data_IF_132582591982
#
_entry.id   IF_132582591982
#
_cell.length_a   1.000
_cell.length_b   1.000
_cell.length_c   1.000
_cell.angle_alpha   90.00
_cell.angle_beta   90.00
_cell.angle_gamma   90.00
#
_symmetry.space_group_name_H-M   'P 1'
#
loop_
_entity.id
_entity.type
_entity.pdbx_description
1 polymer ?
#
# COMPACT_ATOMS: atom_id res chain seq x y z
N UNK A 1 -3.95 9.84 18.98
CA UNK A 1 -3.11 9.30 18.62
C UNK A 1 -2.35 8.86 19.86
N UNK A 2 -1.88 7.70 19.36
CA UNK A 2 -1.04 6.81 20.86
C UNK A 2 0.08 7.43 21.00
N UNK A 3 1.22 7.65 22.40
CA UNK A 3 2.35 8.17 22.07
C UNK A 3 3.31 8.07 20.85
N UNK A 4 3.48 6.76 20.55
CA UNK A 4 4.72 6.16 19.96
C UNK A 4 4.15 6.91 18.35
N UNK A 5 2.56 7.50 18.13
CA UNK A 5 2.05 7.70 16.97
C UNK A 5 2.49 9.21 16.82
N UNK A 6 3.41 9.61 17.05
CA UNK A 6 3.84 10.90 16.92
C UNK A 6 5.25 11.27 16.35
N UNK A 7 6.12 12.38 15.98
CA UNK A 7 7.12 12.73 14.96
C UNK A 7 7.14 13.99 15.38
N UNK A 8 8.27 14.15 16.06
CA UNK A 8 8.57 15.86 16.49
C UNK A 8 9.82 16.22 15.11
N UNK A 9 8.99 17.20 14.63
CA UNK A 9 9.46 17.85 13.33
C UNK A 9 10.09 19.22 13.83
N UNK A 10 11.20 19.22 13.15
CA UNK A 10 11.76 20.76 13.57
C UNK A 10 11.08 22.29 13.40
N UNK A 11 10.29 22.32 11.94
CA UNK A 11 9.74 23.46 11.96
C UNK A 11 7.96 23.18 12.33
N UNK A 12 7.79 22.26 11.80
CA UNK A 12 6.19 22.56 12.57
C UNK A 12 5.67 21.91 14.25
N UNK A 13 6.87 21.22 14.81
CA UNK A 13 6.68 20.58 16.18
C UNK A 13 6.18 19.13 16.13
N UNK A 14 5.33 18.72 16.94
CA UNK A 14 4.54 17.87 16.87
C UNK A 14 3.32 17.17 15.56
N UNK A 15 3.60 16.43 15.39
CA UNK A 15 3.12 16.12 13.95
C UNK A 15 2.70 14.38 14.00
N UNK A 16 1.53 14.08 13.48
CA UNK A 16 1.20 12.32 13.47
C UNK A 16 2.35 11.47 12.95
N UNK A 17 2.96 10.55 13.19
CA UNK A 17 4.08 9.31 12.68
C UNK A 17 3.95 9.03 11.37
N UNK A 18 2.15 9.05 10.89
CA UNK A 18 1.58 8.58 9.69
C UNK A 18 2.09 9.85 8.73
N UNK A 19 1.76 11.09 9.10
CA UNK A 19 2.08 12.81 8.22
C UNK A 19 3.70 12.04 7.83
N UNK A 20 4.65 12.03 8.93
CA UNK A 20 5.97 11.89 8.60
C UNK A 20 6.30 10.70 7.37
N UNK A 21 5.66 10.04 7.47
CA UNK A 21 6.36 8.71 7.11
C UNK A 21 5.87 9.25 5.56
N UNK A 22 4.46 9.49 4.99
CA UNK A 22 3.90 9.50 4.18
C UNK A 22 4.83 10.47 3.28
N UNK A 23 4.93 11.93 4.02
CA UNK A 23 5.83 13.29 3.78
C UNK A 23 7.26 12.33 3.22
N UNK A 24 7.93 11.40 3.83
CA UNK A 24 9.49 10.69 3.22
C UNK A 24 8.95 9.46 2.01
N UNK A 25 7.99 9.22 2.15
CA UNK A 25 8.12 7.93 1.20
C UNK A 25 7.20 8.66 -0.36
N UNK A 26 8.17 8.31 -1.42
CA UNK A 26 8.51 8.54 -2.70
C UNK A 26 7.96 7.43 -3.39
N UNK A 27 6.82 6.77 -3.92
CA UNK A 27 7.26 5.60 -4.66
C UNK A 27 5.91 5.22 -5.13
N UNK A 28 5.38 5.14 -6.98
CA UNK A 28 4.45 4.60 -7.45
C UNK A 28 3.27 4.38 -6.82
N UNK A 29 3.70 2.95 -5.92
CA UNK A 29 2.73 1.73 -5.41
C UNK A 29 2.69 2.12 -4.28
N UNK A 30 3.02 4.14 -3.32
CA UNK A 30 2.56 4.48 -1.80
C UNK A 30 1.78 5.63 -2.35
N UNK A 31 0.65 5.63 -1.60
CA UNK A 31 0.08 6.95 -1.95
C UNK A 31 0.70 8.07 -1.48
N UNK A 32 0.07 9.45 -2.58
CA UNK A 32 0.91 10.20 -2.61
C UNK A 32 0.39 11.48 -1.70
N UNK A 33 1.06 11.68 -1.25
CA UNK A 33 0.83 12.60 0.02
C UNK A 33 1.26 14.17 -0.47
N UNK A 34 0.18 15.48 -0.17
CA UNK A 34 0.30 16.51 -1.05
C UNK A 34 0.18 17.72 0.21
N UNK A 35 -0.50 17.78 1.79
CA UNK A 35 0.22 18.46 2.53
C UNK A 35 -0.81 18.50 3.78
N UNK A 36 -0.38 18.66 5.06
CA UNK A 36 -0.82 18.73 6.21
C UNK A 36 -1.36 19.55 6.99
N UNK A 37 -2.58 19.65 7.25
CA UNK A 37 -3.16 21.59 7.64
C UNK A 37 -3.57 20.26 9.23
N UNK A 38 -3.67 21.28 10.19
CA UNK A 38 -4.05 21.02 11.82
C UNK A 38 -5.09 22.73 12.12
N UNK A 39 -6.17 22.01 13.19
CA UNK A 39 -7.10 22.91 13.74
C UNK A 39 -6.30 22.52 15.03
N UNK A 40 -7.13 23.11 16.31
CA UNK A 40 -7.09 22.84 17.71
C UNK A 40 -7.17 21.47 18.17
N UNK A 41 -8.46 20.33 17.43
CA UNK A 41 -8.47 19.32 17.75
C UNK A 41 -8.28 17.96 16.54
N UNK A 42 -8.07 18.45 15.15
CA UNK A 42 -7.89 17.49 14.15
C UNK A 42 -6.40 18.13 13.46
N UNK A 43 -6.00 16.88 12.83
CA UNK A 43 -5.10 16.77 12.13
C UNK A 43 -6.13 16.57 10.51
N UNK A 44 -5.47 17.53 9.38
CA UNK A 44 -6.12 16.85 8.02
C UNK A 44 -4.99 16.72 7.25
N UNK A 45 -5.21 15.12 6.64
CA UNK A 45 -3.99 14.61 5.87
C UNK A 45 -4.55 14.98 4.40
N UNK A 46 -3.71 15.17 3.16
CA UNK A 46 -4.42 15.45 2.19
C UNK A 46 -3.42 14.76 1.12
N UNK A 47 -4.26 13.96 0.59
CA UNK A 47 -3.45 12.76 -0.28
C UNK A 47 -4.00 12.74 -1.48
N UNK A 48 -3.33 11.49 -2.47
CA UNK A 48 -3.95 11.44 -3.62
C UNK A 48 -5.22 10.66 -3.65
N UNK A 49 -6.17 11.00 -3.93
CA UNK A 49 -7.65 10.09 -4.43
C UNK A 49 -7.38 9.02 -5.64
N UNK A 50 -6.68 8.02 -4.58
CA UNK A 50 -6.28 6.82 -5.56
C UNK A 50 -7.04 5.83 -5.66
N UNK A 51 -7.16 4.58 -6.91
CA UNK A 51 -8.33 3.58 -7.05
C UNK A 51 -9.42 4.21 -8.09
N UNK A 52 -9.85 3.27 -8.81
CA UNK A 52 -11.27 3.22 -9.60
C UNK A 52 -12.20 1.68 -9.57
N UNK A 53 -13.43 1.89 -9.64
CA UNK A 53 -14.07 0.65 -9.98
C UNK A 53 -13.39 -0.53 -10.66
N UNK A 54 -13.03 -1.30 -9.96
CA UNK A 54 -12.57 -2.54 -10.81
C UNK A 54 -13.43 -3.50 -11.57
N UNK A 55 -12.78 -3.02 -12.88
CA UNK A 55 -13.78 -3.68 -14.05
C UNK A 55 -12.45 -5.38 -14.40
N UNK A 56 -13.07 -6.74 -14.32
CA UNK A 56 -12.17 -7.58 -14.26
C UNK A 56 -11.60 -7.25 -16.21
N UNK A 57 -10.13 -6.89 -16.54
CA UNK A 57 -9.77 -6.38 -17.85
C UNK A 57 -9.89 -7.76 -18.36
N UNK A 58 -10.08 -7.03 -19.83
CA UNK A 58 -9.56 -7.89 -20.34
C UNK A 58 -7.90 -8.26 -21.00
N UNK A 59 -7.42 -9.46 -20.46
CA UNK A 59 -5.70 -9.77 -20.07
C UNK A 59 -5.26 -9.50 -21.36
N UNK A 60 -6.23 -9.36 -22.94
CA UNK A 60 -5.14 -9.05 -23.96
C UNK A 60 -4.97 -7.19 -24.10
N UNK A 61 -5.87 -6.68 -23.37
CA UNK A 61 -5.91 -5.35 -23.15
C UNK A 61 -4.94 -4.44 -22.67
N UNK A 62 -4.39 -4.85 -21.62
CA UNK A 62 -3.86 -5.07 -20.21
C UNK A 62 -1.97 -4.26 -20.99
N UNK A 63 -1.86 -3.49 -20.57
CA UNK A 63 -0.36 -2.73 -20.81
C UNK A 63 0.83 -3.74 -20.53
N UNK A 64 1.75 -3.85 -20.98
CA UNK A 64 2.85 -4.93 -20.85
C UNK A 64 3.25 -4.34 -19.31
N UNK A 65 3.59 -5.18 -18.52
CA UNK A 65 4.22 -4.94 -16.62
C UNK A 65 5.25 -4.08 -17.04
N UNK A 66 5.51 -3.05 -16.96
CA UNK A 66 6.26 -1.91 -17.00
C UNK A 66 7.78 -2.08 -16.54
N UNK A 67 8.36 -1.62 -17.45
CA UNK A 67 9.54 -1.56 -17.10
C UNK A 67 9.74 -0.20 -16.83
N UNK A 68 10.64 -0.25 -15.33
CA UNK A 68 10.63 0.97 -14.60
C UNK A 68 11.53 1.95 -15.29
N UNK A 69 12.34 1.37 -16.43
CA UNK A 69 13.17 2.35 -17.30
C UNK A 69 12.27 3.02 -18.45
N UNK A 70 11.13 2.96 -18.71
CA UNK A 70 9.91 3.62 -19.50
C UNK A 70 8.96 4.74 -19.22
N UNK A 71 8.81 4.26 -17.99
CA UNK A 71 8.36 5.89 -17.04
C UNK A 71 9.43 7.24 -16.71
N UNK A 72 10.16 6.72 -16.45
CA UNK A 72 11.42 7.47 -16.05
C UNK A 72 11.94 8.89 -17.49
N UNK A 73 11.53 7.97 -18.69
CA UNK A 73 12.06 7.94 -19.85
C UNK A 73 10.93 9.47 -20.40
N UNK A 74 9.69 9.11 -20.09
CA UNK A 74 8.17 10.18 -20.43
C UNK A 74 8.37 10.95 -19.34
N UNK A 75 8.93 11.12 -18.17
CA UNK A 75 9.00 12.26 -17.11
C UNK A 75 9.92 13.11 -17.86
N UNK A 76 11.14 12.78 -17.97
CA UNK A 76 12.58 13.12 -18.82
C UNK A 76 11.38 13.93 -20.09
N UNK A 77 11.35 13.61 -20.59
CA UNK A 77 10.72 14.29 -22.05
C UNK A 77 9.85 15.52 -22.09
N UNK A 78 9.18 15.80 -21.09
CA UNK A 78 7.89 16.86 -20.23
C UNK A 78 8.93 18.20 -20.30
N UNK A 79 8.23 19.18 -21.09
CA UNK A 79 9.01 20.46 -21.37
C UNK A 79 8.74 21.29 -19.72
N UNK A 80 9.71 21.61 -19.16
CA UNK A 80 10.12 22.25 -18.38
C UNK A 80 8.87 23.26 -18.05
N UNK A 81 8.04 23.34 -17.01
CA UNK A 81 7.37 24.89 -16.84
C UNK A 81 8.19 26.22 -16.58
N UNK A 82 7.75 27.47 -16.94
CA UNK A 82 8.15 28.85 -17.52
C UNK A 82 8.00 29.27 -15.82
N UNK A 83 8.92 29.91 -15.57
CA UNK A 83 8.68 30.49 -14.52
C UNK A 83 7.67 31.95 -14.46
N UNK A 84 6.69 32.04 -13.98
CA UNK A 84 6.17 33.05 -13.24
C UNK A 84 6.14 34.00 -12.25
N UNK A 85 6.48 35.33 -13.19
CA UNK A 85 7.32 36.36 -12.20
C UNK A 85 6.03 36.78 -11.02
N UNK A 86 6.09 36.53 -9.57
CA UNK A 86 5.42 37.49 -9.02
C UNK A 86 5.33 39.01 -9.11
N UNK A 87 4.75 39.69 -9.05
CA UNK A 87 4.18 41.11 -8.84
C UNK A 87 3.63 41.67 -7.49
N UNK A 88 3.52 42.29 -6.86
CA UNK A 88 3.16 42.98 -5.71
C UNK A 88 1.82 43.94 -6.29
N UNK A 89 1.12 44.60 -5.55
CA UNK A 89 -0.60 45.41 -5.97
C UNK A 89 -0.21 46.61 -6.44
N UNK A 90 -0.96 47.68 -6.73
CA UNK A 90 -1.23 48.51 -7.16
C UNK A 90 -2.32 49.10 -7.27
N UNK A 91 -2.94 50.09 -6.57
CA UNK A 91 -4.58 50.42 -6.42
C UNK A 91 -4.73 51.45 -7.54
N UNK A 92 -6.47 51.00 -7.56
CA UNK A 92 -6.54 52.04 -8.37
C UNK A 92 -7.61 51.49 -9.10
N UNK A 93 -8.93 52.28 -8.58
CA UNK A 93 -10.58 52.77 -8.84
C UNK A 93 -11.37 52.25 -9.52
N UNK A 94 -13.13 51.58 -8.88
CA UNK A 94 -14.23 52.31 -9.50
C UNK A 94 -14.13 50.94 -10.33
N UNK A 95 -15.34 49.96 -10.83
CA UNK A 95 -16.56 49.48 -11.03
C UNK A 95 -17.05 48.14 -10.47
N UNK A 96 -18.07 47.28 -9.72
CA UNK A 96 -18.82 46.61 -9.57
C UNK A 96 -19.19 45.93 -10.73
N UNK A 97 -18.68 44.88 -11.12
CA UNK A 97 -19.45 43.87 -12.38
C UNK A 97 -20.52 43.06 -11.84
N UNK A 98 -21.31 43.30 -11.99
CA UNK A 98 -22.69 42.84 -11.79
C UNK A 98 -22.27 40.97 -11.62
N UNK A 99 -22.02 39.74 -10.47
CA UNK A 99 -22.29 38.69 -10.95
C UNK A 99 -23.55 38.04 -11.40
N UNK A 100 -23.62 37.16 -12.14
CA UNK A 100 -25.58 36.62 -12.74
C UNK A 100 -25.58 35.67 -11.75
N UNK A 101 -26.63 35.68 -11.26
CA UNK A 101 -27.70 35.00 -9.93
C UNK A 101 -27.76 33.62 -10.61
N UNK A 102 -26.71 32.50 -10.25
CA UNK A 102 -27.08 30.85 -11.29
C UNK A 102 -27.80 30.84 -10.10
N UNK A 103 -29.41 30.20 -9.92
CA UNK A 103 -29.83 29.74 -9.29
C UNK A 103 -29.29 28.56 -8.51
N UNK A 104 -29.09 28.09 -7.49
CA UNK A 104 -29.01 26.81 -6.55
C UNK A 104 -29.98 25.60 -6.72
N UNK A 105 -30.22 24.61 -7.53
CA UNK A 105 -30.70 23.42 -7.33
C UNK A 105 -29.84 22.59 -8.56
N UNK A 106 -28.53 22.52 -7.77
CA UNK A 106 -28.31 21.22 -8.41
C UNK A 106 -28.02 19.54 -7.35
N UNK A 107 -29.24 19.23 -7.25
CA UNK A 107 -28.80 17.76 -6.15
C UNK A 107 -28.32 16.96 -6.46
N UNK A 108 -26.87 17.25 -6.64
CA UNK A 108 -25.94 16.36 -7.16
C UNK A 108 -25.92 15.30 -5.94
N UNK A 109 -26.96 14.01 -6.26
CA UNK A 109 -26.78 12.93 -5.44
C UNK A 109 -25.48 12.81 -4.71
N UNK A 110 -25.16 12.47 -3.26
CA UNK A 110 -23.51 12.30 -2.59
C UNK A 110 -23.49 11.00 -3.56
N UNK A 111 -23.25 10.08 -4.77
CA UNK A 111 -23.11 8.74 -4.84
C UNK A 111 -21.99 8.27 -3.82
N UNK A 112 -21.76 8.21 -3.05
CA UNK A 112 -21.04 7.80 -1.76
C UNK A 112 -19.72 6.51 -3.13
N UNK A 113 -18.77 7.23 -3.32
CA UNK A 113 -18.17 6.61 -4.61
C UNK A 113 -17.47 4.65 -3.70
N UNK A 114 -18.49 4.06 -4.08
CA UNK A 114 -17.93 2.66 -3.43
C UNK A 114 -16.62 2.61 -3.19
N UNK A 115 -15.79 1.99 -2.48
CA UNK A 115 -14.60 1.87 -1.53
C UNK A 115 -13.19 0.98 -2.55
N UNK A 116 -12.37 1.09 -3.29
CA UNK A 116 -11.98 0.62 -4.23
C UNK A 116 -10.29 -0.06 -3.92
N UNK A 117 -10.57 -0.27 -2.60
CA UNK A 117 -9.97 -1.43 -1.95
C UNK A 117 -9.58 -2.88 -2.61
N UNK A 118 -8.71 -3.72 -2.44
CA UNK A 118 -8.38 -5.08 -2.95
C UNK A 118 -9.32 -5.92 -2.14
N UNK A 119 -9.94 -5.38 -1.37
CA UNK A 119 -10.87 -6.39 -0.57
C UNK A 119 -12.38 -6.60 -1.51
N UNK A 120 -12.89 -5.46 -1.87
CA UNK A 120 -13.75 -5.18 -2.78
C UNK A 120 -13.53 -6.05 -4.14
N UNK A 121 -12.27 -5.49 -4.61
CA UNK A 121 -12.34 -6.36 -5.75
C UNK A 121 -11.60 -7.59 -5.86
N UNK A 122 -11.80 -8.75 -4.55
CA UNK A 122 -11.38 -9.77 -4.79
C UNK A 122 -12.87 -10.24 -4.59
N UNK A 123 -13.75 -9.56 -3.54
CA UNK A 123 -15.04 -10.07 -2.84
C UNK A 123 -16.10 -10.02 -4.46
N UNK A 124 -15.76 -9.10 -5.22
CA UNK A 124 -16.58 -8.73 -6.64
C UNK A 124 -16.38 -9.98 -7.87
N UNK A 125 -14.66 -10.00 -8.09
CA UNK A 125 -14.17 -10.92 -8.93
C UNK A 125 -13.72 -12.63 -8.74
N UNK A 126 -14.32 -13.17 -8.26
CA UNK A 126 -13.90 -14.47 -7.24
C UNK A 126 -12.95 -15.56 -8.65
N UNK A 127 -11.96 -15.93 -8.21
CA UNK A 127 -11.45 -16.39 -9.21
C UNK A 127 -10.31 -15.66 -10.16
N UNK A 128 -9.08 -14.90 -9.53
CA UNK A 128 -8.72 -13.97 -10.14
C UNK A 128 -7.66 -15.15 -10.66
N UNK A 129 -6.83 -14.68 -12.24
CA UNK A 129 -6.19 -15.58 -12.62
C UNK A 129 -4.47 -15.24 -12.23
N UNK A 130 -3.77 -16.46 -12.41
CA UNK A 130 -2.38 -15.72 -11.46
C UNK A 130 -1.71 -14.95 -12.16
N UNK A 131 -1.63 -14.85 -13.36
CA UNK A 131 -1.61 -13.22 -14.17
C UNK A 131 -1.59 -12.00 -13.26
N UNK A 132 -3.22 -11.78 -13.06
CA UNK A 132 -3.51 -11.13 -12.60
C UNK A 132 -3.23 -10.84 -11.23
N UNK A 133 -3.07 -12.11 -10.57
CA UNK A 133 -2.98 -12.24 -9.06
C UNK A 133 -1.06 -11.59 -8.77
N UNK A 134 -0.16 -12.26 -10.00
CA UNK A 134 1.08 -11.93 -9.98
C UNK A 134 1.48 -10.07 -9.87
N UNK A 135 0.81 -9.75 -11.15
CA UNK A 135 0.81 -8.33 -11.61
C UNK A 135 0.50 -7.46 -10.03
N UNK A 136 -0.76 -7.76 -9.10
CA UNK A 136 -0.66 -7.10 -8.52
C UNK A 136 0.12 -7.35 -7.30
N UNK A 137 0.19 -8.42 -7.30
CA UNK A 137 1.26 -8.58 -5.81
C UNK A 137 3.04 -7.97 -6.50
N UNK A 138 3.69 -8.43 -7.24
CA UNK A 138 4.78 -7.79 -7.45
C UNK A 138 4.97 -6.02 -7.38
N UNK A 139 3.99 -5.18 -7.45
CA UNK A 139 3.71 -4.38 -7.30
C UNK A 139 3.96 -4.06 -5.95
N UNK A 140 2.75 -4.37 -4.96
CA UNK A 140 2.76 -4.15 -3.87
C UNK A 140 3.97 -4.23 -3.30
N UNK A 141 4.74 -5.83 -3.19
CA UNK A 141 5.90 -6.15 -3.18
C UNK A 141 7.33 -4.93 -3.13
N UNK A 142 7.18 -4.71 -4.12
CA UNK A 142 8.06 -3.38 -4.44
C UNK A 142 7.98 -2.32 -3.69
N UNK A 143 6.47 -1.78 -3.21
CA UNK A 143 6.00 -0.72 -2.46
C UNK A 143 6.72 -1.10 -0.91
N UNK A 144 7.09 -1.98 -0.33
CA UNK A 144 6.57 -2.67 0.74
C UNK A 144 8.42 -2.64 0.89
N UNK A 145 9.49 -2.93 -0.13
CA UNK A 145 10.84 -2.93 -0.29
C UNK A 145 11.41 -1.75 0.00
N UNK A 146 10.83 -0.89 -0.76
CA UNK A 146 11.12 0.51 -0.81
C UNK A 146 10.83 1.01 0.63
N UNK A 147 9.49 0.29 1.18
CA UNK A 147 9.67 1.32 2.44
C UNK A 147 10.57 0.93 3.08
N UNK A 148 10.90 -0.34 3.19
CA UNK A 148 12.30 -1.11 4.01
C UNK A 148 13.30 -0.47 4.04
N UNK A 149 13.66 -0.49 2.67
CA UNK A 149 14.68 0.33 2.02
C UNK A 149 14.81 2.15 2.77
N UNK A 150 13.53 2.96 3.03
CA UNK A 150 13.12 3.99 3.08
C UNK A 150 13.60 3.40 4.82
N UNK A 151 13.90 2.76 5.56
CA UNK A 151 13.57 2.50 7.09
C UNK A 151 12.49 2.25 8.05
N UNK A 152 11.61 2.20 7.14
CA UNK A 152 10.36 2.35 7.64
C UNK A 152 9.38 0.68 7.61
N UNK A 153 8.56 -0.02 8.51
CA UNK A 153 7.54 -0.99 8.16
C UNK A 153 6.18 -0.46 8.34
N UNK A 154 5.60 -1.19 7.47
CA UNK A 154 3.79 -1.18 7.85
C UNK A 154 2.87 -1.12 8.11
N UNK A 155 3.48 -2.95 8.74
CA UNK A 155 2.47 -3.14 10.06
C UNK A 155 1.79 -3.40 10.11
N UNK A 156 0.58 -3.50 8.60
CA UNK A 156 -0.53 -3.69 8.33
C UNK A 156 -1.16 -3.98 7.15
N UNK A 157 -0.37 -4.68 6.46
CA UNK A 157 -0.78 -4.97 5.07
C UNK A 157 -1.57 -5.93 4.79
N UNK A 158 -2.81 -5.32 4.07
CA UNK A 158 -3.73 -6.06 3.94
C UNK A 158 -4.91 -5.75 2.76
N UNK A 159 -5.48 -6.25 2.48
CA UNK A 159 -6.26 -6.01 1.35
C UNK A 159 -7.56 -4.93 1.11
N UNK A 160 -7.77 -4.64 2.34
CA UNK A 160 -8.28 -3.32 2.77
C UNK A 160 -7.41 -2.53 2.44
N UNK A 161 -6.33 -2.02 2.81
CA UNK A 161 -5.29 -1.25 2.86
C UNK A 161 -4.62 -0.96 1.38
N UNK A 162 -5.33 -1.64 0.66
CA UNK A 162 -4.58 -1.12 -0.98
C UNK A 162 -5.71 -0.95 -1.56
N UNK A 163 -5.17 0.12 -2.65
CA UNK A 163 -6.43 0.39 -3.42
C UNK A 163 -5.85 0.13 -4.89
N UNK A 164 -6.77 -0.32 -5.68
CA UNK A 164 -6.24 -0.32 -7.16
C UNK A 164 -7.14 -0.16 -8.06
N UNK A 165 -6.51 0.40 -9.63
CA UNK A 165 -7.26 0.87 -10.13
C UNK A 165 -7.96 0.26 -11.57
N UNK A 166 -8.33 0.45 -12.45
CA UNK A 166 -8.84 -0.41 -13.92
C UNK A 166 -7.83 -1.17 -14.47
N UNK A 167 -6.30 -0.45 -14.55
CA UNK A 167 -5.47 -0.86 -15.18
C UNK A 167 -4.52 -2.18 -14.06
N UNK A 168 -4.96 -2.54 -12.85
CA UNK A 168 -4.58 -2.69 -11.85
C UNK A 168 -3.19 -1.97 -11.34
N UNK A 169 -2.98 -1.07 -11.48
CA UNK A 169 -1.89 -0.20 -10.23
C UNK A 169 -2.41 -0.01 -9.01
N UNK A 170 -2.00 -0.55 -8.45
CA UNK A 170 -1.85 -0.66 -6.86
C UNK A 170 -1.24 0.84 -5.88
N UNK A 171 -1.65 0.58 -4.86
CA UNK A 171 -1.14 1.45 -3.96
C UNK A 171 -1.62 1.68 -2.72
N UNK A 172 -0.43 1.18 -1.83
CA UNK A 172 -0.51 1.43 -0.13
C UNK A 172 -1.14 2.51 0.18
N UNK A 173 -2.07 2.58 1.18
CA UNK A 173 -2.91 3.41 2.07
C UNK A 173 -2.48 3.24 3.44
N UNK A 174 -3.29 3.74 4.36
CA UNK A 174 -3.32 3.83 5.38
C UNK A 174 -2.33 3.53 6.28
N UNK A 175 -1.09 4.47 6.65
CA UNK A 175 0.20 4.29 7.28
C UNK A 175 -0.05 4.57 8.96
N UNK A 176 -1.21 4.50 9.29
CA UNK A 176 -1.51 4.74 10.52
C UNK A 176 -0.89 4.00 11.64
N UNK A 177 -0.66 2.58 11.64
CA UNK A 177 0.40 1.61 12.09
C UNK A 177 1.73 1.47 11.64
N UNK A 178 1.96 2.22 10.44
CA UNK A 178 3.59 2.46 10.16
C UNK A 178 4.79 3.01 11.41
N UNK A 179 5.75 2.70 11.48
CA UNK A 179 6.87 2.56 12.15
C UNK A 179 8.29 2.67 11.71
N UNK A 180 9.22 3.22 12.34
CA UNK A 180 10.56 3.61 11.80
C UNK A 180 10.96 2.31 12.11
N UNK A 181 12.02 1.20 11.24
CA UNK A 181 13.00 0.11 11.79
C UNK A 181 13.62 0.38 13.05
N UNK A 182 13.37 -0.49 13.92
CA UNK A 182 14.34 -0.29 15.74
C UNK A 182 15.71 -0.75 14.68
N UNK A 183 16.67 0.39 15.02
CA UNK A 183 17.96 -0.03 14.32
C UNK A 183 19.18 -0.45 15.52
N UNK A 184 18.63 0.13 16.73
CA UNK A 184 19.69 -0.68 17.47
C UNK A 184 19.81 -2.16 17.60
N UNK A 185 20.59 -3.14 18.16
CA UNK A 185 20.49 -3.93 18.22
C UNK A 185 18.82 -4.66 19.44
N UNK A 186 19.07 -3.91 20.52
CA UNK A 186 18.18 -4.15 21.57
C UNK A 186 17.24 -3.63 21.30
N UNK A 187 16.57 -2.58 20.45
CA UNK A 187 15.01 -2.52 20.03
C UNK A 187 14.72 -3.25 19.58
N UNK A 188 13.18 -3.29 19.94
CA UNK A 188 12.24 -3.99 19.28
C UNK A 188 10.86 -3.26 19.39
N UNK A 189 9.54 -3.70 18.20
CA UNK A 189 8.51 -4.00 18.78
C UNK A 189 8.40 -5.13 19.88
N UNK A 190 7.36 -4.30 20.69
CA UNK A 190 7.12 -4.90 22.12
C UNK A 190 5.00 -5.54 21.75
N UNK A 191 4.53 -4.38 21.35
CA UNK A 191 3.35 -4.33 20.86
C UNK A 191 2.88 -4.39 19.69
N UNK A 192 1.83 -4.90 19.44
CA UNK A 192 1.39 -4.93 17.75
C UNK A 192 0.14 -4.48 17.81
N UNK A 193 -0.04 -3.72 16.19
CA UNK A 193 -1.40 -2.67 16.70
C UNK A 193 -2.12 -2.70 15.15
N UNK A 194 -1.78 -3.97 13.96
CA UNK A 194 -1.94 -4.18 12.84
C UNK A 194 -3.07 -5.40 13.01
N UNK A 195 -3.87 -5.63 12.01
CA UNK A 195 -5.24 -6.42 12.14
C UNK A 195 -4.25 -8.07 11.82
N UNK A 196 -5.20 -8.31 13.08
CA UNK A 196 -4.69 -9.82 13.63
C UNK A 196 -4.61 -11.07 12.71
N UNK A 197 -5.44 -11.05 11.80
CA UNK A 197 -5.19 -12.06 10.52
C UNK A 197 -4.24 -11.87 10.14
N UNK A 198 -3.66 -10.70 9.84
CA UNK A 198 -2.56 -10.74 8.85
C UNK A 198 -1.41 -10.92 10.24
N UNK A 199 -1.61 -10.89 11.11
CA UNK A 199 -0.54 -10.72 12.13
C UNK A 199 0.09 -12.34 12.15
N UNK A 200 2.13 -12.62 12.08
CA UNK A 200 2.70 -12.68 12.40
C UNK A 200 3.05 -13.30 13.94
N UNK A 201 3.05 -15.27 13.53
CA UNK A 201 2.80 -15.86 14.83
C UNK A 201 4.03 -15.32 16.11
N UNK A 202 4.91 -14.46 16.08
CA UNK A 202 5.78 -14.14 16.94
C UNK A 202 4.80 -12.50 17.61
N UNK A 203 4.21 -12.04 16.42
CA UNK A 203 3.69 -10.86 16.85
C UNK A 203 2.38 -11.13 17.82
N UNK A 204 1.57 -12.42 17.10
CA UNK A 204 0.63 -12.87 17.61
C UNK A 204 0.80 -13.57 19.43
N UNK A 205 2.41 -13.63 19.52
CA UNK A 205 2.67 -14.32 20.77
C UNK A 205 3.35 -13.05 21.84
N UNK A 206 3.41 -11.87 21.18
CA UNK A 206 3.59 -10.75 22.10
C UNK A 206 5.82 -10.80 21.86
N UNK A 207 6.09 -11.62 21.03
CA UNK A 207 7.36 -11.54 21.05
C UNK A 207 7.98 -9.93 20.16
N UNK A 208 9.29 -10.04 20.67
CA UNK A 208 9.97 -9.00 20.27
C UNK A 208 10.63 -9.38 19.10
N UNK A 209 9.99 -8.29 18.02
CA UNK A 209 10.76 -8.17 16.22
C UNK A 209 11.07 -6.79 16.12
N UNK A 210 11.73 -7.40 14.24
CA UNK A 210 12.20 -6.18 13.63
C UNK A 210 11.43 -5.27 13.24
N UNK A 211 10.29 -5.88 13.06
CA UNK A 211 9.30 -5.67 12.01
C UNK A 211 9.19 -5.85 10.81
N UNK A 212 10.30 -6.11 9.94
CA UNK A 212 10.38 -6.30 8.41
C UNK A 212 9.86 -8.15 8.11
N UNK A 213 10.25 -9.15 9.04
CA UNK A 213 9.68 -10.22 9.19
C UNK A 213 8.31 -10.49 9.19
N UNK A 214 7.34 -9.83 10.05
CA UNK A 214 5.94 -9.57 9.79
C UNK A 214 5.45 -8.74 8.65
N UNK A 215 6.06 -7.86 7.89
CA UNK A 215 5.53 -7.50 6.85
C UNK A 215 5.37 -8.06 5.89
N UNK A 216 6.73 -9.22 5.61
CA UNK A 216 6.64 -10.28 4.35
C UNK A 216 5.45 -11.53 5.10
N UNK A 217 5.18 -11.86 6.27
CA UNK A 217 4.45 -12.87 6.89
C UNK A 217 3.20 -12.20 6.05
N UNK A 218 2.70 -10.85 6.13
CA UNK A 218 1.80 -10.45 5.71
C UNK A 218 1.35 -10.42 4.41
N UNK A 219 1.94 -10.07 3.91
CA UNK A 219 2.28 -10.11 2.47
C UNK A 219 2.31 -11.76 1.40
N UNK A 220 2.67 -12.37 2.75
CA UNK A 220 1.85 -14.05 2.04
C UNK A 220 0.66 -14.26 2.79
N UNK A 221 0.29 -13.62 3.76
CA UNK A 221 -1.26 -13.45 3.50
C UNK A 221 -2.01 -13.16 2.47
N UNK A 222 -1.60 -11.51 2.25
CA UNK A 222 -2.07 -11.15 0.97
C UNK A 222 -2.13 -11.69 -0.45
N UNK A 223 -0.71 -12.51 -0.84
CA UNK A 223 -1.23 -13.78 -1.68
C UNK A 223 -1.96 -14.92 -2.05
N UNK A 224 -1.92 -15.48 -0.48
CA UNK A 224 -2.43 -16.22 -0.80
C UNK A 224 -4.07 -15.56 -0.81
N UNK A 225 -4.48 -14.86 0.12
CA UNK A 225 -6.16 -14.46 -0.41
C UNK A 225 -6.65 -14.01 -1.75
N UNK A 226 -5.30 -13.37 -2.26
CA UNK A 226 -5.51 -12.77 -4.05
C UNK A 226 -5.71 -14.08 -4.73
N UNK A 227 -5.19 -15.47 -4.08
CA UNK A 227 -4.95 -16.46 -4.79
C UNK A 227 -5.84 -17.43 -5.03
N UNK A 228 -6.35 -17.50 -3.69
CA UNK A 228 -7.30 -18.38 -3.56
C UNK A 228 -8.98 -17.91 -2.81
N UNK A 229 -9.12 -16.51 -2.66
CA UNK A 229 -10.54 -15.66 -2.56
C UNK A 229 -10.44 -15.98 -1.08
N UNK A 230 -10.01 -16.62 -0.51
CA UNK A 230 -9.83 -16.67 1.48
C UNK A 230 -8.43 -16.54 1.86
N UNK A 231 -8.49 -16.57 3.20
CA UNK A 231 -7.20 -16.06 4.12
C UNK A 231 -6.61 -17.60 4.48
N UNK A 232 -5.30 -17.49 4.50
CA UNK A 232 -4.43 -19.13 4.65
C UNK A 232 -5.10 -19.56 6.17
N UNK A 233 -5.44 -18.65 7.01
CA UNK A 233 -5.46 -19.16 8.42
C UNK A 233 -6.62 -18.75 8.85
N UNK A 234 -7.79 -19.66 9.56
CA UNK A 234 -9.14 -19.47 10.40
C UNK A 234 -9.01 -18.06 11.32
N UNK A 235 -7.49 -18.60 11.85
CA UNK A 235 -7.23 -17.96 13.24
C UNK A 235 -6.03 -18.07 13.46
N UNK A 236 -6.10 -17.56 14.86
CA UNK A 236 -4.30 -17.35 15.30
C UNK A 236 -3.56 -18.60 15.84
N UNK A 237 -4.70 -18.93 15.86
CA UNK A 237 -3.93 -20.99 16.57
C UNK A 237 -3.08 -21.57 15.41
N UNK A 238 -4.26 -21.60 13.93
CA UNK A 238 -3.71 -21.96 13.07
C UNK A 238 -2.61 -21.09 12.25
N UNK A 239 -2.62 -20.11 12.78
CA UNK A 239 -1.43 -19.13 11.64
C UNK A 239 0.04 -19.43 12.76
N UNK A 240 -0.11 -19.62 13.74
CA UNK A 240 0.91 -20.14 15.00
C UNK A 240 1.70 -21.51 14.77
N UNK A 241 0.55 -22.48 13.77
CA UNK A 241 1.56 -24.03 13.11
C UNK A 241 2.00 -23.62 11.71
N UNK A 242 1.40 -22.39 11.09
CA UNK A 242 1.81 -22.30 9.57
C UNK A 242 1.33 -23.61 8.73
N UNK A 243 0.47 -23.76 8.95
CA UNK A 243 -0.42 -25.14 8.57
C UNK A 243 -1.45 -24.64 7.73
N UNK A 244 -1.26 -24.18 5.81
CA UNK A 244 -1.90 -23.72 5.36
C UNK A 244 -2.18 -24.63 4.35
N UNK A 245 -3.65 -24.71 3.66
CA UNK A 245 -3.88 -25.79 2.74
C UNK A 245 -4.00 -25.03 1.29
N UNK A 246 -3.57 -25.79 0.23
CA UNK A 246 -3.18 -25.14 -1.10
C UNK A 246 -4.13 -26.53 -1.81
N UNK A 247 -5.40 -25.61 -2.51
CA UNK A 247 -6.09 -26.65 -3.27
C UNK A 247 -5.01 -27.29 -4.50
N UNK A 248 -4.88 -28.84 -4.54
CA UNK A 248 -4.53 -29.28 -5.97
C UNK A 248 -5.13 -28.96 -7.28
N UNK A 249 -3.89 -28.53 -7.58
CA UNK A 249 -4.13 -28.22 -9.49
C UNK A 249 -4.94 -26.44 -10.08
N UNK A 250 -4.71 -25.74 -9.01
CA UNK A 250 -5.20 -24.56 -9.82
C UNK A 250 -4.02 -23.22 -9.49
N UNK A 251 -2.76 -23.51 -8.65
CA UNK A 251 -1.84 -22.45 -9.26
C UNK A 251 -0.39 -22.93 -9.22
N UNK A 252 0.31 -22.11 -9.71
CA UNK A 252 1.42 -22.89 -10.58
C UNK A 252 2.57 -23.40 -9.06
N UNK A 253 3.51 -24.17 -9.01
CA UNK A 253 4.54 -24.57 -8.31
C UNK A 253 5.10 -23.22 -7.29
N UNK A 254 5.44 -22.59 -8.81
CA UNK A 254 6.54 -20.73 -8.14
C UNK A 254 5.48 -19.98 -6.96
N UNK A 255 4.36 -20.09 -7.09
CA UNK A 255 3.03 -19.46 -6.17
C UNK A 255 3.26 -19.95 -4.72
N UNK A 256 3.53 -21.50 -5.48
CA UNK A 256 3.19 -22.03 -3.93
C UNK A 256 4.70 -22.24 -3.20
N UNK A 257 6.00 -22.25 -3.63
CA UNK A 257 7.13 -21.99 -3.05
C UNK A 257 7.41 -20.79 -2.50
N UNK A 258 6.78 -19.77 -3.20
CA UNK A 258 7.51 -18.38 -2.77
C UNK A 258 6.13 -18.46 -1.42
N UNK A 259 4.55 -18.36 -1.33
CA UNK A 259 4.12 -18.86 0.01
C UNK A 259 5.03 -19.64 1.10
N UNK A 260 5.09 -20.81 0.85
CA UNK A 260 6.13 -21.26 1.66
C UNK A 260 7.06 -20.31 2.82
N UNK A 261 7.64 -20.05 1.46
CA UNK A 261 9.31 -19.23 2.23
C UNK A 261 8.70 -17.86 2.96
N UNK A 262 7.47 -17.31 2.91
CA UNK A 262 6.99 -16.03 3.73
C UNK A 262 5.89 -16.28 4.66
N UNK A 263 5.42 -17.38 4.54
CA UNK A 263 4.57 -18.26 5.84
C UNK A 263 5.26 -19.07 6.52
N UNK A 264 6.46 -18.76 6.51
CA UNK A 264 7.07 -19.60 7.54
C UNK A 264 7.17 -18.94 8.85
N UNK A 265 6.69 -19.66 9.79
CA UNK A 265 6.75 -19.38 11.16
C UNK A 265 8.14 -19.11 12.20
N UNK A 266 9.01 -20.04 11.94
CA UNK A 266 10.47 -19.22 12.37
C UNK A 266 10.92 -17.93 11.95
N UNK A 267 11.69 -17.27 12.75
CA UNK A 267 11.66 -15.66 11.94
C UNK A 267 12.59 -16.10 11.20
N UNK A 268 13.97 -16.98 11.42
CA UNK A 268 15.37 -16.96 11.19
C UNK A 268 15.55 -17.45 9.47
N UNK A 269 14.23 -18.55 9.67
CA UNK A 269 14.10 -19.66 8.06
C UNK A 269 13.04 -18.40 7.49
N UNK A 270 12.38 -17.70 8.00
CA UNK A 270 11.15 -17.00 6.63
C UNK A 270 12.29 -15.99 6.17
N UNK A 271 11.91 -15.98 4.67
CA UNK A 271 12.56 -15.08 3.64
C UNK A 271 13.03 -13.73 4.04
N UNK A 272 13.97 -13.10 3.83
CA UNK A 272 13.80 -11.36 3.39
C UNK A 272 13.01 -10.90 3.02
N UNK A 273 12.40 -9.72 2.82
CA UNK A 273 12.08 -9.28 1.31
C UNK A 273 12.83 -9.16 0.22
N UNK A 274 14.21 -9.37 -0.18
CA UNK A 274 14.90 -8.62 -1.05
C UNK A 274 14.61 -10.10 -1.88
N UNK A 275 14.83 -11.51 -0.77
CA UNK A 275 14.71 -12.87 -1.33
C UNK A 275 13.23 -13.23 -2.33
N UNK A 276 12.34 -12.30 -1.79
CA UNK A 276 11.02 -12.24 -2.16
C UNK A 276 11.17 -11.42 -3.59
N UNK A 277 11.55 -10.56 -3.81
CA UNK A 277 11.60 -9.62 -4.71
C UNK A 277 12.83 -10.41 -6.30
N UNK A 278 13.75 -11.51 -5.48
CA UNK A 278 14.64 -12.63 -6.41
C UNK A 278 13.21 -13.74 -6.45
N UNK A 279 12.50 -13.99 -5.93
CA UNK A 279 11.54 -15.61 -6.28
C UNK A 279 11.31 -15.84 -7.77
N UNK A 280 11.60 -16.77 -8.40
CA UNK A 280 11.84 -17.13 -10.07
C UNK A 280 10.38 -16.69 -10.08
N UNK A 281 8.99 -17.18 -9.07
CA UNK A 281 7.62 -16.51 -9.58
C UNK A 281 7.78 -15.08 -9.66
N UNK A 282 8.21 -14.18 -8.52
CA UNK A 282 8.13 -12.66 -8.94
C UNK A 282 8.94 -12.20 -10.01
N UNK A 283 9.80 -12.74 -10.28
CA UNK A 283 10.85 -12.56 -11.55
C UNK A 283 10.17 -13.00 -12.91
N UNK A 284 9.67 -14.32 -13.03
CA UNK A 284 9.15 -14.95 -13.73
C UNK A 284 7.76 -15.08 -14.51
N UNK A 285 7.18 -13.96 -14.30
CA UNK A 285 6.10 -13.08 -14.92
C UNK A 285 4.87 -14.17 -14.85
N UNK A 286 4.15 -15.36 -13.47
CA UNK A 286 3.36 -15.93 -12.98
C UNK A 286 2.71 -16.61 -14.68
N UNK A 287 3.98 -17.18 -15.34
CA UNK A 287 3.73 -17.66 -16.05
C UNK A 287 4.39 -18.51 -17.15
N UNK A 288 5.02 -19.89 -16.03
CA UNK A 288 5.09 -21.19 -16.56
C UNK A 288 4.80 -22.26 -16.33
N UNK A 289 3.30 -23.00 -16.34
CA UNK A 289 2.86 -23.66 -15.74
C UNK A 289 1.49 -24.16 -16.68
#
# INVERSE_FOLDING_TARGET
IPVHGWWRDKKRGFIPMEAHILRTLDHEGVVKFFDLFEDSEFFYLVMECAGTPFVRPDENSLPPPTSVFETVRKAAEAPAPLPTRCSSPARGDGSEPTLPHVSATRNREKHRRESQDLFECIERNPGLSEGIVHRIFVQVARAVAYMHESGFVHRDIKDENIVVDSQLRVKLIDLGCSAPIPRTPHAYFKSFEGTLHSAAPEALRGEPHKGPQQDVWALGVLLYTLAFGCPPFRDPEQAATGVFCVPMSVRSNGLVTLLRKMLCVELEERCAMGEVLEHEWVVGGGSRG
#
